data_IF_938047050261
#
_entry.id   IF_938047050261
#
_cell.length_a   1.000
_cell.length_b   1.000
_cell.length_c   1.000
_cell.angle_alpha   90.00
_cell.angle_beta   90.00
_cell.angle_gamma   90.00
#
_symmetry.space_group_name_H-M   'P 1'
#
loop_
_entity.id
_entity.type
_entity.pdbx_description
1 polymer ?
#
# COMPACT_ATOMS: atom_id res chain seq x y z
N UNK A 1 -23.28 43.54 -14.80
CA UNK A 1 -21.95 42.88 -15.01
C UNK A 1 -22.55 41.84 -13.67
N UNK A 2 -22.01 42.56 -12.51
CA UNK A 2 -22.19 41.75 -11.15
C UNK A 2 -23.79 40.88 -11.04
N UNK A 3 -24.57 41.39 -11.40
CA UNK A 3 -25.77 40.84 -10.93
C UNK A 3 -26.19 39.82 -12.05
N UNK A 4 -25.24 39.52 -13.12
CA UNK A 4 -25.57 38.63 -14.15
C UNK A 4 -24.66 37.83 -13.81
N UNK A 5 -23.61 37.87 -13.05
CA UNK A 5 -22.67 36.42 -12.89
C UNK A 5 -23.30 35.92 -11.34
N UNK A 6 -23.98 37.26 -10.71
CA UNK A 6 -24.64 36.22 -9.49
C UNK A 6 -25.65 35.54 -9.66
N UNK A 7 -26.38 35.67 -10.63
CA UNK A 7 -27.61 34.68 -11.27
C UNK A 7 -27.02 33.70 -11.78
N UNK A 8 -25.44 33.75 -12.93
CA UNK A 8 -25.08 32.73 -12.99
C UNK A 8 -24.68 31.70 -12.40
N UNK A 9 -24.43 31.92 -11.27
CA UNK A 9 -23.53 31.37 -10.03
C UNK A 9 -24.96 30.53 -9.34
N UNK A 10 -26.24 31.23 -8.80
CA UNK A 10 -27.21 30.62 -8.53
C UNK A 10 -27.66 29.39 -9.45
N UNK A 11 -27.74 29.49 -10.78
CA UNK A 11 -28.22 28.46 -11.53
C UNK A 11 -27.15 27.57 -11.77
N UNK A 12 -25.96 27.56 -11.51
CA UNK A 12 -25.10 26.57 -11.63
C UNK A 12 -24.93 25.86 -10.36
N UNK A 13 -24.97 26.20 -8.87
CA UNK A 13 -25.40 25.53 -7.81
C UNK A 13 -26.78 24.62 -8.22
N UNK A 14 -27.81 25.23 -8.81
CA UNK A 14 -29.34 24.19 -8.52
C UNK A 14 -29.04 23.30 -9.35
N UNK A 15 -28.08 23.39 -11.07
CA UNK A 15 -28.34 22.12 -11.76
C UNK A 15 -27.32 20.94 -11.12
N UNK A 16 -26.49 21.14 -10.80
CA UNK A 16 -25.17 20.84 -9.85
C UNK A 16 -26.15 19.99 -8.44
N UNK A 17 -26.63 20.80 -7.65
CA UNK A 17 -27.49 20.02 -6.69
C UNK A 17 -28.27 19.15 -7.49
N UNK A 18 -29.21 19.05 -8.65
CA UNK A 18 -29.93 18.30 -8.87
C UNK A 18 -29.38 17.04 -9.25
N UNK A 19 -28.09 17.12 -9.97
CA UNK A 19 -27.04 16.60 -10.66
C UNK A 19 -26.74 15.28 -9.87
N UNK A 20 -26.35 15.54 -8.47
CA UNK A 20 -25.96 15.08 -7.20
C UNK A 20 -26.87 14.21 -7.00
N UNK A 21 -28.16 14.62 -6.57
CA UNK A 21 -29.49 13.81 -6.36
C UNK A 21 -29.94 13.16 -7.11
N UNK A 22 -29.87 12.91 -8.57
CA UNK A 22 -30.17 12.10 -9.46
C UNK A 22 -28.87 11.10 -9.51
N UNK A 23 -27.84 11.01 -9.55
CA UNK A 23 -26.63 10.25 -9.34
C UNK A 23 -26.56 8.94 -8.00
N UNK A 24 -27.80 9.99 -7.00
CA UNK A 24 -28.02 9.00 -5.84
C UNK A 24 -29.31 7.92 -5.97
N UNK A 25 -30.07 8.58 -6.60
CA UNK A 25 -31.34 7.74 -7.00
C UNK A 25 -31.32 6.66 -7.94
N UNK A 26 -30.32 7.15 -8.55
CA UNK A 26 -29.84 5.92 -9.87
C UNK A 26 -28.82 4.94 -8.99
N UNK A 27 -28.16 5.24 -7.77
CA UNK A 27 -27.48 4.37 -7.32
C UNK A 27 -26.41 4.29 -7.83
N UNK A 28 -25.84 5.57 -7.68
CA UNK A 28 -24.71 5.13 -8.86
C UNK A 28 -23.80 6.67 -7.72
N UNK A 29 -22.95 6.10 -6.64
CA UNK A 29 -22.15 6.48 -5.38
C UNK A 29 -21.02 7.28 -6.17
N UNK A 30 -20.53 6.40 -6.78
CA UNK A 30 -19.66 7.00 -7.21
C UNK A 30 -18.99 8.44 -7.96
N UNK A 31 -20.54 8.76 -9.11
CA UNK A 31 -20.60 9.80 -9.85
C UNK A 31 -20.93 10.91 -9.06
N UNK A 32 -22.27 10.06 -8.09
CA UNK A 32 -22.53 11.40 -6.73
C UNK A 32 -20.81 11.91 -6.23
N UNK A 33 -20.09 10.87 -5.22
CA UNK A 33 -18.62 11.41 -4.97
C UNK A 33 -17.94 12.45 -5.73
N UNK A 34 -17.58 11.86 -6.87
CA UNK A 34 -16.93 12.43 -7.62
C UNK A 34 -17.28 13.85 -8.48
N UNK A 35 -18.56 14.13 -8.25
CA UNK A 35 -18.89 15.69 -8.34
C UNK A 35 -18.91 16.57 -6.92
N UNK A 36 -19.12 15.94 -5.92
CA UNK A 36 -18.57 16.23 -4.57
C UNK A 36 -17.45 16.45 -4.33
N UNK A 37 -16.25 15.70 -4.61
CA UNK A 37 -14.81 16.14 -4.55
C UNK A 37 -14.76 17.15 -5.85
N UNK A 38 -14.81 17.40 -6.64
CA UNK A 38 -15.05 18.40 -7.95
C UNK A 38 -15.09 19.84 -6.87
N UNK A 39 -16.13 19.90 -6.21
CA UNK A 39 -17.12 21.11 -5.70
C UNK A 39 -15.96 21.49 -4.69
N UNK A 40 -15.82 20.39 -3.72
CA UNK A 40 -14.52 20.71 -2.83
C UNK A 40 -13.25 21.39 -2.62
N UNK A 41 -12.94 21.20 -4.45
CA UNK A 41 -11.87 22.00 -4.64
C UNK A 41 -10.91 20.73 -5.10
N UNK A 42 -11.18 20.17 -5.86
CA UNK A 42 -10.49 19.25 -6.19
C UNK A 42 -8.93 18.76 -5.88
N UNK A 43 -8.51 18.35 -4.90
CA UNK A 43 -7.10 18.58 -4.78
C UNK A 43 -6.19 18.01 -6.24
N UNK A 44 -5.05 18.93 -6.24
CA UNK A 44 -4.26 18.55 -7.64
C UNK A 44 -4.00 16.74 -7.27
N UNK A 45 -3.62 16.32 -8.56
CA UNK A 45 -3.32 14.74 -8.57
C UNK A 45 -2.14 14.79 -8.11
N UNK A 46 -1.43 14.71 -6.49
CA UNK A 46 -0.48 14.35 -5.88
C UNK A 46 0.37 13.69 -6.87
N UNK A 47 0.22 12.97 -7.86
CA UNK A 47 0.93 12.47 -9.09
C UNK A 47 1.55 13.47 -10.16
N UNK A 48 0.46 14.47 -10.51
CA UNK A 48 1.02 15.67 -11.13
C UNK A 48 1.34 16.56 -10.46
N UNK A 49 1.60 17.04 -9.27
CA UNK A 49 2.18 18.37 -8.52
C UNK A 49 4.39 18.14 -8.61
N UNK A 50 4.35 19.08 -9.18
CA UNK A 50 6.24 18.86 -8.76
C UNK A 50 6.56 18.96 -7.39
N UNK A 51 7.43 18.01 -7.41
CA UNK A 51 8.21 18.12 -6.57
C UNK A 51 9.69 18.29 -6.30
N UNK A 52 10.22 18.73 -5.56
CA UNK A 52 11.99 19.05 -4.99
C UNK A 52 12.87 17.94 -5.16
N UNK A 53 13.79 18.22 -6.03
CA UNK A 53 15.21 17.65 -6.10
C UNK A 53 15.91 17.45 -5.19
N UNK A 54 17.32 17.08 -5.06
CA UNK A 54 17.61 16.81 -3.22
C UNK A 54 18.17 18.44 -3.26
N UNK A 55 18.37 19.11 -4.08
CA UNK A 55 19.22 20.14 -3.68
C UNK A 55 18.12 21.59 -4.02
N UNK A 56 16.32 21.40 -3.95
CA UNK A 56 15.71 22.07 -3.53
C UNK A 56 15.41 23.15 -4.96
N UNK A 57 15.67 22.17 -6.10
CA UNK A 57 15.41 22.87 -7.30
C UNK A 57 13.53 21.80 -7.62
N UNK A 58 12.81 22.84 -8.49
CA UNK A 58 11.44 21.86 -8.53
C UNK A 58 11.40 21.34 -9.95
N UNK A 59 11.15 20.05 -9.59
CA UNK A 59 10.98 19.24 -11.05
C UNK A 59 9.17 19.23 -11.35
N UNK A 60 9.19 19.84 -12.63
CA UNK A 60 8.04 19.90 -13.03
C UNK A 60 7.79 18.38 -13.82
N UNK A 61 8.84 17.63 -14.56
CA UNK A 61 8.99 16.79 -15.59
C UNK A 61 8.12 15.74 -14.93
N UNK A 62 7.27 14.47 -15.76
CA UNK A 62 6.65 13.64 -14.99
C UNK A 62 7.72 12.73 -14.49
N UNK A 63 8.77 12.27 -15.81
CA UNK A 63 9.91 11.24 -15.55
C UNK A 63 10.96 11.86 -14.79
N UNK A 64 11.14 13.12 -14.52
CA UNK A 64 12.25 13.54 -14.02
C UNK A 64 11.69 13.29 -12.01
N UNK A 65 10.33 13.61 -11.85
CA UNK A 65 9.69 13.38 -10.72
C UNK A 65 9.36 11.73 -10.41
N UNK A 66 9.16 11.15 -11.47
CA UNK A 66 9.25 9.70 -11.06
C UNK A 66 10.63 8.96 -10.88
N UNK A 67 11.62 9.46 -11.38
CA UNK A 67 13.31 9.20 -10.90
C UNK A 67 13.79 9.71 -9.31
N UNK A 68 13.17 10.73 -9.14
CA UNK A 68 13.42 11.10 -7.75
C UNK A 68 12.98 10.52 -6.47
N UNK A 69 11.63 10.28 -7.29
CA UNK A 69 10.95 9.49 -6.09
C UNK A 69 11.77 7.54 -6.08
N UNK A 70 11.99 7.16 -7.38
CA UNK A 70 12.48 6.03 -6.91
C UNK A 70 13.80 6.44 -6.03
N UNK A 71 14.52 7.31 -6.96
CA UNK A 71 15.96 7.51 -5.93
C UNK A 71 16.32 7.38 -4.70
N UNK A 72 14.51 8.16 -3.61
CA UNK A 72 14.20 8.11 -2.72
C UNK A 72 13.95 7.09 -1.96
N UNK A 73 12.71 6.11 -2.65
CA UNK A 73 12.68 4.88 -2.37
C UNK A 73 13.65 3.65 -2.43
N UNK A 74 14.64 3.79 -3.29
CA UNK A 74 15.86 3.01 -2.91
C UNK A 74 16.73 2.82 -2.07
N UNK A 75 16.93 4.50 -1.76
CA UNK A 75 17.78 5.28 -0.51
C UNK A 75 17.38 4.50 0.75
N UNK A 76 15.46 4.74 1.10
CA UNK A 76 14.97 4.67 1.90
C UNK A 76 15.01 3.10 2.34
N UNK A 77 14.83 1.95 1.54
CA UNK A 77 14.50 0.76 1.70
C UNK A 77 15.52 -0.06 1.60
N UNK A 78 16.59 0.45 0.44
CA UNK A 78 17.85 -0.46 0.59
C UNK A 78 19.03 0.28 1.56
N UNK A 79 18.36 0.19 2.97
CA UNK A 79 19.53 0.41 3.75
C UNK A 79 20.43 -0.41 4.27
N UNK A 80 21.97 -0.15 3.64
CA UNK A 80 22.83 -1.36 4.13
C UNK A 80 22.96 -1.51 5.76
N UNK A 81 22.36 -2.54 6.16
CA UNK A 81 22.66 -3.04 7.49
C UNK A 81 24.14 -3.60 8.03
N UNK A 82 24.45 -2.83 8.62
CA UNK A 82 25.79 -3.52 9.20
C UNK A 82 25.56 -3.81 10.43
N UNK A 83 25.36 -4.85 10.67
CA UNK A 83 25.09 -5.67 12.09
C UNK A 83 26.65 -5.60 13.37
N UNK A 84 26.05 -5.05 14.04
CA UNK A 84 27.86 -5.12 14.82
C UNK A 84 28.06 -6.48 15.75
N UNK A 85 28.59 -7.31 14.99
CA UNK A 85 29.35 -8.91 15.79
C UNK A 85 29.03 -8.58 17.15
N UNK A 86 29.71 -7.81 18.08
CA UNK A 86 29.63 -7.34 19.20
C UNK A 86 28.29 -7.16 19.64
N UNK A 87 27.06 -6.84 19.26
CA UNK A 87 25.57 -6.68 19.60
C UNK A 87 24.88 -8.17 19.43
N UNK A 88 25.19 -9.02 18.52
CA UNK A 88 25.02 -10.39 17.82
C UNK A 88 26.06 -11.58 19.50
N UNK A 89 26.53 -11.34 20.00
CA UNK A 89 27.67 -11.86 21.33
C UNK A 89 26.88 -10.91 22.11
N UNK A 90 25.99 -9.88 22.61
CA UNK A 90 25.30 -9.54 23.53
C UNK A 90 23.71 -10.13 23.33
N UNK A 91 22.93 -10.46 22.20
CA UNK A 91 21.76 -10.76 22.22
C UNK A 91 21.72 -12.41 22.28
N UNK A 92 20.73 -12.39 23.92
CA UNK A 92 21.00 -13.91 24.29
C UNK A 92 20.46 -14.68 23.27
N UNK A 93 20.58 -15.32 22.59
CA UNK A 93 19.72 -16.32 21.81
C UNK A 93 19.15 -17.59 23.09
N UNK A 94 17.61 -17.02 22.62
CA UNK A 94 17.15 -18.14 23.33
C UNK A 94 17.29 -19.82 23.60
N UNK A 95 17.51 -20.02 24.58
CA UNK A 95 17.82 -21.56 24.53
C UNK A 95 16.05 -22.18 24.32
N UNK A 96 16.04 -22.75 23.42
CA UNK A 96 14.62 -23.14 22.69
C UNK A 96 15.26 -24.92 23.48
N UNK A 97 13.83 -25.17 23.60
CA UNK A 97 13.81 -26.65 23.72
C UNK A 97 14.25 -27.53 22.82
N UNK A 98 14.70 -28.52 22.68
CA UNK A 98 14.66 -29.01 21.23
C UNK A 98 13.65 -30.01 20.34
N UNK A 99 12.71 -30.15 21.30
CA UNK A 99 11.38 -29.89 20.97
C UNK A 99 10.73 -28.55 20.13
N UNK A 100 11.15 -27.35 20.78
CA UNK A 100 10.66 -26.02 20.11
C UNK A 100 11.66 -25.69 18.95
N UNK A 101 12.58 -26.13 18.81
CA UNK A 101 13.31 -26.47 17.67
C UNK A 101 13.38 -27.34 16.57
N UNK A 102 12.96 -28.32 16.88
CA UNK A 102 12.45 -29.59 15.35
C UNK A 102 11.18 -29.29 15.22
N UNK A 103 10.28 -28.08 16.22
CA UNK A 103 9.23 -27.78 15.49
C UNK A 103 9.42 -26.56 14.23
N UNK A 104 10.52 -25.98 14.41
CA UNK A 104 10.47 -24.58 13.75
C UNK A 104 11.05 -25.01 12.44
N UNK A 105 12.12 -26.44 12.29
CA UNK A 105 12.84 -27.12 11.21
C UNK A 105 11.41 -27.61 9.93
N UNK A 106 10.51 -27.88 10.69
CA UNK A 106 9.38 -28.74 10.25
C UNK A 106 8.40 -27.80 8.65
N UNK A 107 8.33 -28.31 7.76
CA UNK A 107 7.37 -27.68 6.77
C UNK A 107 6.04 -27.34 7.39
N UNK A 108 5.47 -26.29 7.00
CA UNK A 108 4.18 -25.64 7.85
C UNK A 108 3.07 -26.39 7.83
N UNK A 109 2.53 -26.92 8.67
CA UNK A 109 0.93 -27.76 8.55
C UNK A 109 -0.20 -27.49 8.21
N UNK A 110 -0.97 -28.18 7.24
CA UNK A 110 -2.49 -27.36 6.84
C UNK A 110 -2.90 -26.50 8.20
N UNK A 111 -3.25 -27.12 9.46
CA UNK A 111 -3.34 -26.19 10.72
C UNK A 111 -3.32 -25.09 10.59
N UNK A 112 -1.93 -24.54 10.55
CA UNK A 112 -1.31 -23.75 11.03
C UNK A 112 -1.47 -22.49 9.81
N UNK A 113 -1.77 -22.85 8.53
CA UNK A 113 -2.01 -22.13 7.31
C UNK A 113 -3.37 -21.66 7.97
N UNK A 114 -4.36 -22.79 8.29
CA UNK A 114 -5.82 -22.53 8.27
C UNK A 114 -5.79 -21.27 9.61
N UNK A 115 -4.89 -21.41 10.72
CA UNK A 115 -5.53 -20.82 11.90
C UNK A 115 -4.58 -19.47 11.10
N UNK A 116 -3.18 -19.48 10.30
CA UNK A 116 -2.77 -17.90 9.82
C UNK A 116 -3.63 -17.20 9.41
N UNK A 117 -4.39 -17.96 8.05
CA UNK A 117 -5.97 -17.27 7.32
C UNK A 117 -6.65 -16.79 8.05
N UNK A 118 -7.12 -17.91 9.20
CA UNK A 118 -8.02 -17.04 10.19
C UNK A 118 -7.67 -15.51 11.06
N UNK A 119 -6.49 -15.70 11.34
CA UNK A 119 -5.53 -14.74 11.99
C UNK A 119 -5.59 -13.16 11.23
N UNK A 120 -5.63 -13.33 10.06
CA UNK A 120 -5.79 -12.07 8.76
C UNK A 120 -6.39 -11.00 9.18
N UNK A 121 -5.81 -9.57 8.93
CA UNK A 121 -7.15 -8.91 9.02
C UNK A 121 -7.84 -8.46 7.94
N UNK A 122 -9.15 -8.43 8.03
CA UNK A 122 -9.62 -8.00 7.08
C UNK A 122 -9.53 -6.78 6.46
N UNK A 123 -10.52 -6.01 5.48
CA UNK A 123 -10.20 -4.93 5.06
C UNK A 123 -9.00 -4.25 4.28
N UNK A 124 -7.93 -5.38 4.52
CA UNK A 124 -6.86 -4.67 3.87
C UNK A 124 -6.60 -4.82 2.25
N UNK A 125 -6.21 -3.66 1.36
CA UNK A 125 -6.20 -3.74 0.11
C UNK A 125 -5.63 -4.85 -0.74
N UNK A 126 -6.06 -5.25 -1.87
CA UNK A 126 -5.45 -6.40 -2.49
C UNK A 126 -4.50 -6.37 -2.92
N UNK A 127 -3.48 -6.89 -3.17
CA UNK A 127 -2.30 -7.24 -4.06
C UNK A 127 -2.24 -6.96 -5.26
N UNK A 128 -1.41 -7.26 -6.40
CA UNK A 128 -1.44 -6.76 -7.79
C UNK A 128 -2.21 -8.00 -8.30
N UNK A 129 -1.98 -9.28 -7.32
CA UNK A 129 -3.02 -10.32 -8.29
C UNK A 129 -4.44 -10.29 -7.99
N UNK A 130 -4.75 -9.11 -7.34
CA UNK A 130 -6.21 -8.47 -6.52
C UNK A 130 -6.79 -9.35 -5.93
N UNK A 131 -6.33 -10.46 -5.03
CA UNK A 131 -6.42 -11.50 -3.94
C UNK A 131 -6.62 -10.69 -2.74
N UNK A 132 -7.78 -10.54 -2.51
CA UNK A 132 -8.00 -10.01 -0.78
C UNK A 132 -7.91 -10.46 0.21
N UNK A 133 -7.88 -10.25 1.57
CA UNK A 133 -7.60 -11.02 2.67
C UNK A 133 -9.39 -11.77 2.83
N UNK A 134 -10.31 -11.14 2.10
CA UNK A 134 -11.51 -11.63 2.52
C UNK A 134 -11.96 -12.34 1.44
N UNK A 135 -11.58 -12.35 0.27
CA UNK A 135 -11.30 -13.68 -0.38
C UNK A 135 -10.44 -14.92 -0.37
N UNK A 136 -9.51 -15.05 0.46
CA UNK A 136 -9.10 -15.56 1.24
C UNK A 136 -9.72 -16.26 2.06
N UNK A 137 -10.22 -15.83 3.10
CA UNK A 137 -10.79 -16.72 3.85
C UNK A 137 -12.19 -17.03 3.52
N UNK A 138 -12.91 -16.44 2.52
CA UNK A 138 -14.06 -17.07 1.95
C UNK A 138 -13.62 -18.14 1.10
N UNK A 139 -12.35 -18.45 0.68
CA UNK A 139 -12.48 -19.78 -0.35
C UNK A 139 -11.82 -20.88 0.85
N UNK A 140 -12.03 -20.93 1.92
CA UNK A 140 -12.17 -21.19 3.43
C UNK A 140 -11.20 -22.69 3.43
N UNK A 141 -11.26 -24.07 3.32
CA UNK A 141 -10.23 -25.03 2.89
C UNK A 141 -9.75 -25.74 2.07
N UNK A 142 -10.77 -25.79 0.93
CA UNK A 142 -10.48 -25.74 -0.69
C UNK A 142 -8.96 -24.98 -0.83
N UNK A 143 -9.49 -23.73 -0.51
CA UNK A 143 -8.08 -22.52 -0.67
C UNK A 143 -6.89 -23.06 0.43
N UNK A 144 -6.89 -23.27 1.61
CA UNK A 144 -5.78 -23.29 2.42
C UNK A 144 -4.84 -24.38 2.06
N UNK A 145 -6.03 -25.32 2.00
CA UNK A 145 -5.49 -26.86 1.48
C UNK A 145 -4.50 -26.70 0.02
N UNK A 146 -4.56 -25.83 -0.64
CA UNK A 146 -3.94 -25.02 -1.92
C UNK A 146 -2.45 -23.98 -1.50
N UNK A 147 -3.20 -23.26 -0.73
CA UNK A 147 -1.56 -22.41 -0.24
C UNK A 147 -0.74 -23.58 0.55
N UNK A 148 -1.29 -24.44 1.44
CA UNK A 148 -0.29 -24.99 1.98
C UNK A 148 0.58 -26.06 1.43
N UNK A 149 -0.02 -26.58 -0.17
CA UNK A 149 0.86 -27.13 -1.37
C UNK A 149 1.69 -26.54 -1.51
N UNK A 150 1.55 -25.16 -2.01
CA UNK A 150 2.90 -24.17 -2.45
C UNK A 150 3.77 -23.95 -1.16
N UNK A 151 3.09 -24.03 0.14
CA UNK A 151 4.26 -23.18 0.96
C UNK A 151 5.13 -24.43 1.34
N UNK A 152 4.25 -25.91 1.45
CA UNK A 152 5.29 -26.91 1.73
C UNK A 152 6.51 -27.34 0.43
N UNK A 153 6.35 -26.92 -0.52
CA UNK A 153 7.02 -26.74 -2.10
C UNK A 153 7.98 -25.62 -1.78
N UNK A 154 7.60 -24.68 -1.21
CA UNK A 154 8.67 -23.44 -1.03
C UNK A 154 9.93 -23.84 -0.48
N UNK A 155 9.22 -24.22 0.96
CA UNK A 155 9.70 -24.84 2.17
C UNK A 155 10.83 -25.76 1.76
N UNK A 156 10.77 -26.67 1.00
CA UNK A 156 11.37 -27.85 0.55
C UNK A 156 12.55 -27.71 -0.68
N UNK A 157 11.92 -27.11 -1.55
CA UNK A 157 12.96 -26.35 -2.58
C UNK A 157 13.83 -25.04 -2.20
N UNK A 158 13.45 -24.50 -1.14
CA UNK A 158 14.27 -23.36 -0.69
C UNK A 158 13.76 -22.22 -1.85
N UNK A 159 13.31 -22.10 -3.10
CA UNK A 159 12.67 -21.26 -4.19
C UNK A 159 11.64 -20.53 -3.68
N UNK A 160 11.69 -19.30 -3.55
CA UNK A 160 10.84 -18.09 -3.76
C UNK A 160 9.81 -18.11 -5.11
N UNK A 161 8.94 -17.23 -4.85
CA UNK A 161 8.25 -16.65 -5.96
C UNK A 161 8.76 -15.91 -6.62
N UNK A 162 9.02 -15.33 -8.37
CA UNK A 162 9.69 -13.96 -8.32
C UNK A 162 8.82 -13.07 -8.23
N UNK A 163 7.64 -12.92 -7.86
CA UNK A 163 6.38 -12.40 -8.08
C UNK A 163 6.34 -11.73 -6.76
N UNK A 164 6.55 -12.75 -5.13
CA UNK A 164 6.84 -12.20 -3.84
C UNK A 164 7.99 -11.32 -3.78
N UNK A 165 9.13 -11.08 -5.06
CA UNK A 165 10.03 -9.80 -4.81
C UNK A 165 9.84 -8.27 -5.55
N UNK A 166 8.68 -8.40 -6.30
CA UNK A 166 7.61 -7.24 -6.75
C UNK A 166 6.91 -6.83 -6.10
N UNK A 167 7.41 -5.44 -5.92
CA UNK A 167 6.56 -4.22 -5.08
C UNK A 167 6.30 -2.87 -5.65
N UNK A 168 4.64 -3.13 -5.54
CA UNK A 168 4.32 -1.40 -5.85
C UNK A 168 4.63 -1.00 -4.70
N UNK A 169 4.61 0.62 -4.78
CA UNK A 169 4.98 1.34 -3.96
C UNK A 169 3.64 2.71 -3.71
N UNK A 170 2.90 2.47 -3.19
CA UNK A 170 1.76 3.76 -3.32
C UNK A 170 1.84 5.01 -2.26
N UNK A 171 2.22 6.00 -2.87
CA UNK A 171 2.56 7.28 -2.11
C UNK A 171 1.30 7.88 -1.32
N UNK A 172 1.17 7.96 -0.24
CA UNK A 172 -0.32 7.88 0.77
C UNK A 172 0.01 9.09 1.33
N UNK A 173 -0.36 10.68 1.19
CA UNK A 173 -0.18 11.45 1.54
C UNK A 173 -0.75 11.67 2.87
N UNK A 174 -0.52 11.81 3.80
CA UNK A 174 -1.09 12.04 5.40
C UNK A 174 -1.16 13.16 5.69
N UNK A 175 -1.40 14.04 4.94
CA UNK A 175 -1.42 15.67 5.18
C UNK A 175 -0.56 16.06 6.29
N UNK A 176 0.57 15.61 6.52
CA UNK A 176 1.96 16.17 7.19
C UNK A 176 2.90 16.42 6.21
N UNK A 177 3.76 17.41 6.81
CA UNK A 177 4.75 17.94 5.85
C UNK A 177 4.83 18.76 4.33
N UNK A 178 5.73 19.16 3.68
CA UNK A 178 5.39 19.37 2.21
C UNK A 178 5.16 17.77 1.34
N UNK A 179 4.17 18.35 0.89
CA UNK A 179 3.31 17.54 -0.03
C UNK A 179 4.62 17.59 -1.29
N UNK A 180 5.52 18.54 -1.67
CA UNK A 180 6.44 18.89 -2.67
C UNK A 180 7.97 18.29 -2.68
N UNK A 181 7.96 17.80 -1.02
CA UNK A 181 9.13 17.45 -0.29
C UNK A 181 9.31 15.96 -0.31
N UNK A 182 10.26 15.25 -0.78
CA UNK A 182 10.18 13.83 -0.64
C UNK A 182 10.73 13.75 0.52
N UNK A 183 11.34 14.08 1.26
CA UNK A 183 12.24 13.66 2.35
C UNK A 183 10.87 14.05 3.75
N UNK A 184 10.17 15.06 3.51
CA UNK A 184 9.37 15.47 4.46
C UNK A 184 8.02 14.68 4.60
N UNK A 185 8.42 13.05 3.59
CA UNK A 185 7.87 11.72 3.68
C UNK A 185 7.83 10.95 3.91
N UNK A 186 8.43 10.69 5.75
CA UNK A 186 9.28 9.49 6.65
C UNK A 186 8.42 8.13 6.10
N UNK A 187 8.80 7.32 6.83
CA UNK A 187 8.19 5.91 6.76
C UNK A 187 6.60 5.66 6.94
N UNK A 188 5.62 6.49 7.65
CA UNK A 188 4.70 6.64 8.44
C UNK A 188 3.73 7.09 7.28
N UNK A 189 4.56 7.86 5.66
CA UNK A 189 3.13 8.19 5.11
C UNK A 189 2.66 7.27 3.48
N UNK A 190 3.94 6.27 4.00
CA UNK A 190 4.16 5.15 2.72
C UNK A 190 2.95 3.85 2.93
N UNK A 191 2.06 3.18 2.04
CA UNK A 191 1.59 2.15 2.20
C UNK A 191 2.15 1.02 1.03
N UNK A 192 2.97 -0.25 1.62
CA UNK A 192 3.88 -0.76 0.98
C UNK A 192 2.66 -2.26 0.54
N UNK A 193 2.55 -2.25 -0.37
CA UNK A 193 1.96 -4.17 -0.67
C UNK A 193 3.43 -4.65 -0.94
N UNK A 194 4.22 -5.42 0.27
CA UNK A 194 4.64 -6.19 -0.03
C UNK A 194 4.85 -7.49 0.86
N UNK A 195 5.36 -8.67 0.56
CA UNK A 195 4.99 -9.81 1.79
C UNK A 195 5.96 -10.26 2.15
N UNK A 196 7.26 -9.52 1.62
CA UNK A 196 8.78 -9.55 2.03
C UNK A 196 9.48 -8.35 2.11
N UNK A 197 11.04 -8.39 3.08
CA UNK A 197 11.80 -7.40 2.61
C UNK A 197 12.52 -7.76 1.27
N UNK A 198 12.53 -6.59 0.82
CA UNK A 198 13.56 -6.53 -0.55
C UNK A 198 15.19 -7.38 0.42
N UNK A 199 15.74 -8.34 0.43
CA UNK A 199 17.42 -8.53 0.43
C UNK A 199 18.14 -7.52 -0.67
#
# INVERSE_FOLDING_TARGET
>A
AKKKVEERQIEYWDELSLEIEQAIKQHDPATAYRMIRRLKGGKAKIEEMPIHDKQGNLLINGHERLRRWSEHFCELLNVPSTVDPSIMQRISIPQLSTEEQNRQDKPPSLLEVEEAIRRMKSGRAPGMDGLSVDVIKAGGRALSTRLHTVFVEIWEEEQTIEDWSTVIIIRLFKNKGDKRDCEALGNSNYGATSWLPVE
#
